data_IF_027480041922
#
_entry.id   IF_027480041922
#
_cell.length_a   1.000
_cell.length_b   1.000
_cell.length_c   1.000
_cell.angle_alpha   90.00
_cell.angle_beta   90.00
_cell.angle_gamma   90.00
#
_symmetry.space_group_name_H-M   'P 1'
#
loop_
_entity.id
_entity.type
_entity.pdbx_description
1 polymer ?
#
# COMPACT_ATOMS: atom_id res chain seq x y z
N UNK A 1 -6.76 11.17 1.77
CA UNK A 1 -8.31 10.79 2.25
C UNK A 1 -9.51 11.46 1.33
N UNK A 2 -10.54 10.38 1.30
CA UNK A 2 -11.86 10.69 0.69
C UNK A 2 -12.34 12.08 1.68
N UNK A 3 -13.12 12.86 0.74
CA UNK A 3 -13.70 14.05 1.43
C UNK A 3 -15.18 13.74 2.02
N UNK A 4 -15.20 13.92 3.27
CA UNK A 4 -16.63 13.33 3.73
C UNK A 4 -17.92 13.74 2.66
N UNK A 5 -18.93 12.91 2.64
CA UNK A 5 -20.08 12.79 1.98
C UNK A 5 -19.62 12.93 0.31
N UNK A 6 -18.37 12.21 -0.52
CA UNK A 6 -17.88 11.96 -1.74
C UNK A 6 -19.19 10.95 -2.53
N UNK A 7 -19.64 10.51 -1.84
CA UNK A 7 -20.73 10.17 -2.55
C UNK A 7 -20.81 7.80 -2.20
N UNK A 8 -21.00 7.29 -2.74
CA UNK A 8 -21.19 5.69 -2.42
C UNK A 8 -19.67 5.21 -2.27
N UNK A 9 -19.28 4.46 -1.29
CA UNK A 9 -18.23 4.10 -1.12
C UNK A 9 -18.26 3.04 -2.45
N UNK A 10 -18.85 1.90 -2.18
CA UNK A 10 -18.67 0.65 -3.17
C UNK A 10 -18.26 1.14 -4.91
N UNK A 11 -19.02 2.26 -5.49
CA UNK A 11 -18.50 2.89 -6.98
C UNK A 11 -17.30 4.07 -7.05
N UNK A 12 -16.96 4.21 -5.85
CA UNK A 12 -15.82 4.90 -5.63
C UNK A 12 -14.27 3.71 -5.69
N UNK A 13 -14.66 2.49 -4.90
CA UNK A 13 -13.64 1.51 -5.04
C UNK A 13 -13.78 0.81 -6.04
N UNK A 14 -14.64 0.46 -6.79
CA UNK A 14 -14.82 0.06 -8.06
C UNK A 14 -13.88 0.96 -9.43
N UNK A 15 -13.93 2.27 -8.86
CA UNK A 15 -12.88 3.31 -10.26
C UNK A 15 -11.50 3.22 -9.63
N UNK A 16 -11.53 3.56 -8.31
CA UNK A 16 -9.98 2.96 -7.42
C UNK A 16 -9.17 2.15 -7.74
N UNK A 17 -10.15 0.86 -7.80
CA UNK A 17 -9.53 -0.57 -7.80
C UNK A 17 -10.22 -1.06 -9.35
N UNK A 18 -10.85 -0.65 -10.62
CA UNK A 18 -11.17 -0.92 -11.55
C UNK A 18 -10.55 -1.92 -12.59
N UNK A 19 -9.13 -1.42 -12.10
CA UNK A 19 -7.83 -2.04 -13.39
C UNK A 19 -7.48 -3.20 -12.39
N UNK A 20 -8.11 -3.91 -11.73
CA UNK A 20 -7.74 -4.86 -10.77
C UNK A 20 -8.95 -6.37 -11.20
N UNK A 21 -9.67 -5.78 -12.46
CA UNK A 21 -11.10 -6.53 -12.38
C UNK A 21 -11.00 -7.75 -13.23
N UNK A 22 -9.15 -8.02 -14.12
CA UNK A 22 -8.55 -8.96 -14.74
C UNK A 22 -8.53 -9.86 -13.78
N UNK A 23 -9.57 -10.90 -13.97
CA UNK A 23 -9.34 -12.26 -13.93
C UNK A 23 -8.33 -12.75 -12.50
N UNK A 24 -8.76 -12.66 -11.09
CA UNK A 24 -8.82 -13.54 -10.08
C UNK A 24 -8.81 -15.08 -10.32
N UNK A 25 -8.16 -15.96 -10.33
CA UNK A 25 -8.23 -16.98 -10.36
C UNK A 25 -7.91 -17.22 -8.94
N UNK A 26 -9.30 -18.12 -8.54
CA UNK A 26 -9.70 -18.22 -6.78
C UNK A 26 -9.37 -19.30 -6.60
N UNK A 27 -7.72 -19.96 -6.85
CA UNK A 27 -7.26 -20.71 -6.44
C UNK A 27 -6.63 -20.76 -4.76
N UNK A 28 -8.08 -20.89 -3.94
CA UNK A 28 -7.97 -21.87 -3.01
C UNK A 28 -7.61 -21.19 -1.52
N UNK A 29 -7.10 -19.77 -1.52
CA UNK A 29 -6.86 -19.21 -0.30
C UNK A 29 -7.73 -17.70 0.02
N UNK A 30 -8.62 -17.56 0.80
CA UNK A 30 -9.05 -16.41 0.97
C UNK A 30 -8.57 -15.68 1.98
N UNK A 31 -7.49 -14.71 0.90
CA UNK A 31 -6.44 -13.68 2.53
C UNK A 31 -7.22 -13.25 3.93
N UNK A 32 -8.63 -12.77 3.17
CA UNK A 32 -9.04 -11.74 4.65
C UNK A 32 -9.47 -12.71 5.61
N UNK A 33 -10.07 -14.09 5.06
CA UNK A 33 -10.12 -15.07 6.10
C UNK A 33 -9.35 -15.56 6.74
N UNK A 34 -8.18 -15.71 6.42
CA UNK A 34 -6.49 -16.14 6.98
C UNK A 34 -6.25 -14.86 8.16
N UNK A 35 -6.00 -13.64 7.47
CA UNK A 35 -5.80 -12.27 8.11
C UNK A 35 -6.33 -12.35 8.85
N UNK A 36 -8.48 -12.54 9.14
CA UNK A 36 -8.56 -11.55 9.87
C UNK A 36 -9.34 -10.81 9.61
N UNK A 37 -10.16 -10.47 8.83
CA UNK A 37 -10.03 -9.58 8.02
C UNK A 37 -11.78 -9.25 7.38
N UNK A 38 -12.12 -10.25 7.61
CA UNK A 38 -13.89 -10.67 7.11
C UNK A 38 -14.62 -10.26 7.89
N UNK A 39 -14.30 -10.09 9.57
CA UNK A 39 -15.42 -9.70 10.49
C UNK A 39 -14.10 -8.32 11.11
N UNK A 40 -15.15 -7.60 11.84
CA UNK A 40 -15.08 -6.60 12.58
C UNK A 40 -14.17 -6.85 14.20
N UNK A 41 -13.04 -6.74 13.96
CA UNK A 41 -12.61 -7.08 15.24
C UNK A 41 -12.27 -5.87 16.06
N UNK A 42 -12.92 -6.43 17.75
CA UNK A 42 -13.17 -5.00 18.36
C UNK A 42 -11.60 -4.78 19.64
N UNK A 43 -11.01 -6.21 19.29
CA UNK A 43 -9.63 -5.94 19.69
C UNK A 43 -8.80 -5.14 18.69
N UNK A 44 -7.12 -4.32 18.91
CA UNK A 44 -6.37 -3.92 18.32
C UNK A 44 -5.52 -5.04 17.58
N UNK A 45 -5.48 -5.54 16.29
CA UNK A 45 -4.44 -6.28 16.24
C UNK A 45 -3.27 -5.88 15.38
N UNK A 46 -2.16 -6.16 15.44
CA UNK A 46 -0.66 -5.94 15.11
C UNK A 46 -0.44 -6.95 13.61
N UNK A 47 -0.30 -6.27 12.74
CA UNK A 47 0.00 -7.28 11.03
C UNK A 47 1.35 -6.83 11.40
N UNK A 48 2.23 -7.69 10.86
CA UNK A 48 3.66 -7.58 10.18
C UNK A 48 3.35 -7.95 8.84
N UNK A 49 3.88 -6.94 7.85
CA UNK A 49 3.63 -6.32 6.25
C UNK A 49 4.98 -6.50 5.74
N UNK A 50 5.01 -7.54 4.74
CA UNK A 50 6.30 -7.98 3.87
C UNK A 50 6.51 -6.85 2.58
N UNK A 51 6.99 -5.70 2.87
CA UNK A 51 6.53 -5.45 1.15
C UNK A 51 7.52 -5.51 0.14
N UNK A 52 7.85 -5.47 -1.51
CA UNK A 52 8.90 -5.22 -1.92
C UNK A 52 9.89 -4.51 -1.33
N UNK A 53 11.03 -4.92 -2.17
CA UNK A 53 12.59 -4.28 -1.76
C UNK A 53 12.56 -2.91 -2.73
N UNK A 54 11.71 -2.66 -3.64
CA UNK A 54 11.84 -1.89 -3.99
C UNK A 54 9.98 -1.42 -4.74
N UNK A 55 9.55 0.13 -3.88
CA UNK A 55 8.08 0.32 -4.38
C UNK A 55 8.25 0.95 -5.78
N UNK A 56 7.63 1.48 -6.28
CA UNK A 56 7.50 1.57 -7.71
C UNK A 56 6.37 2.71 -8.15
N UNK A 57 6.96 3.51 -6.81
CA UNK A 57 6.10 5.13 -6.47
C UNK A 57 7.07 6.18 -7.22
N UNK A 58 5.99 6.93 -8.06
CA UNK A 58 6.56 7.88 -8.47
C UNK A 58 7.29 9.19 -7.28
N UNK A 59 8.29 9.48 -7.16
CA UNK A 59 8.78 10.33 -6.41
C UNK A 59 7.49 11.78 -6.71
N UNK A 60 7.26 12.13 -5.65
CA UNK A 60 5.85 13.63 -5.45
C UNK A 60 6.97 14.31 -4.53
N UNK A 61 7.90 15.36 -5.65
CA UNK A 61 8.54 15.76 -5.23
C UNK A 61 8.09 17.13 -4.50
N UNK A 62 7.69 17.30 -2.89
CA UNK A 62 6.86 18.31 -2.64
C UNK A 62 7.27 19.44 -2.98
N UNK A 63 6.52 20.13 -3.94
CA UNK A 63 6.60 21.52 -4.02
C UNK A 63 6.08 22.30 -2.76
N UNK A 64 7.00 22.22 -1.89
CA UNK A 64 7.09 23.46 -0.21
C UNK A 64 7.31 24.45 -0.94
N UNK A 65 7.17 25.63 -1.27
CA UNK A 65 7.16 26.85 -0.88
C UNK A 65 6.12 27.98 -2.16
N UNK A 66 5.12 28.47 -2.31
CA UNK A 66 4.85 29.74 -2.74
C UNK A 66 6.06 30.60 -3.36
N UNK A 67 6.00 31.51 -4.59
CA UNK A 67 6.70 32.26 -4.93
C UNK A 67 5.59 32.70 -5.98
N UNK A 68 4.55 33.31 -6.02
CA UNK A 68 4.45 33.95 -7.39
C UNK A 68 5.57 35.03 -8.37
N UNK A 69 5.65 33.98 -9.43
CA UNK A 69 6.82 34.66 -10.57
C UNK A 69 6.26 34.07 -11.93
N UNK A 70 5.75 34.78 -12.73
CA UNK A 70 5.42 34.42 -14.07
C UNK A 70 6.73 34.57 -14.69
N UNK A 71 6.78 33.41 -15.44
CA UNK A 71 7.91 32.97 -16.31
C UNK A 71 7.59 31.80 -17.44
N UNK A 72 6.98 32.82 -18.54
CA UNK A 72 6.86 31.58 -19.82
C UNK A 72 7.82 31.24 -20.17
N UNK A 73 8.45 29.78 -20.07
CA UNK A 73 9.52 29.40 -21.27
C UNK A 73 9.76 27.93 -21.49
N UNK A 74 9.15 27.57 -22.56
CA UNK A 74 9.45 26.08 -23.26
C UNK A 74 10.06 24.73 -22.75
N UNK A 75 9.03 23.36 -23.65
CA UNK A 75 9.76 22.49 -22.94
C UNK A 75 10.82 22.12 -23.30
N UNK A 76 11.23 21.50 -21.97
CA UNK A 76 12.62 20.93 -21.85
C UNK A 76 12.75 19.49 -21.51
N UNK A 77 12.61 18.65 -22.59
CA UNK A 77 12.69 17.05 -22.90
C UNK A 77 13.82 16.75 -22.06
N UNK A 78 12.99 16.35 -20.90
CA UNK A 78 14.28 15.64 -19.74
C UNK A 78 14.58 14.41 -20.26
N UNK A 79 14.75 13.83 -21.07
CA UNK A 79 15.44 12.24 -21.13
C UNK A 79 16.04 11.81 -20.01
N UNK A 80 15.08 10.46 -19.56
CA UNK A 80 16.17 9.56 -18.77
C UNK A 80 16.48 10.31 -17.06
N UNK A 81 15.39 10.92 -16.13
CA UNK A 81 15.22 10.81 -15.00
C UNK A 81 15.31 8.95 -14.73
N UNK A 82 16.28 8.21 -14.69
CA UNK A 82 15.73 6.66 -13.68
C UNK A 82 15.22 6.84 -12.67
N UNK A 83 13.44 6.15 -13.32
CA UNK A 83 12.90 6.05 -11.97
C UNK A 83 13.81 5.74 -10.38
N UNK A 84 13.78 6.43 -9.54
CA UNK A 84 14.90 5.58 -8.29
C UNK A 84 13.19 5.36 -7.74
N UNK A 85 13.96 4.04 -7.46
CA UNK A 85 12.75 3.02 -6.41
C UNK A 85 12.97 3.82 -5.22
N UNK A 86 11.50 4.18 -5.06
CA UNK A 86 11.84 4.74 -3.26
C UNK A 86 11.44 4.07 -2.21
N UNK A 87 12.33 3.38 -1.45
CA UNK A 87 11.17 2.94 0.12
C UNK A 87 10.37 3.87 0.37
N UNK A 88 9.88 2.78 1.48
CA UNK A 88 8.99 3.29 2.52
C UNK A 88 9.10 4.45 2.93
N UNK A 89 10.63 4.69 3.62
CA UNK A 89 11.26 6.29 4.12
C UNK A 89 11.30 7.46 3.39
N UNK A 90 11.08 6.87 2.10
CA UNK A 90 10.80 8.07 1.23
C UNK A 90 9.47 8.58 0.79
N UNK A 91 8.28 7.77 1.55
CA UNK A 91 6.83 8.38 1.59
C UNK A 91 6.46 8.78 2.68
N UNK A 92 5.06 10.24 2.02
CA UNK A 92 4.63 10.91 3.00
C UNK A 92 4.19 10.51 4.29
N UNK A 93 4.73 11.30 5.54
CA UNK A 93 4.28 10.59 6.62
C UNK A 93 2.89 10.76 6.72
N UNK A 94 1.72 10.42 7.11
CA UNK A 94 0.47 10.16 6.83
C UNK A 94 -0.68 9.34 6.04
N UNK A 95 -1.12 9.69 5.15
CA UNK A 95 -1.99 9.09 4.08
C UNK A 95 -1.40 8.01 3.51
N UNK A 96 -1.57 7.07 3.11
CA UNK A 96 -0.23 6.09 2.33
C UNK A 96 -0.88 5.22 1.07
N UNK A 97 -2.42 4.80 1.51
CA UNK A 97 -2.37 4.53 0.40
C UNK A 97 -3.97 3.60 1.42
N UNK A 98 -5.08 2.92 0.26
CA UNK A 98 -6.01 2.00 1.25
C UNK A 98 -5.69 0.18 0.76
N UNK A 99 -6.25 -0.45 1.40
CA UNK A 99 -6.38 -2.04 1.37
C UNK A 99 -8.25 -2.16 1.57
N UNK A 100 -8.17 -2.62 0.55
CA UNK A 100 -9.45 -2.73 -0.08
C UNK A 100 -9.33 -4.54 0.49
N UNK A 101 -10.77 -5.14 0.99
CA UNK A 101 -10.85 -6.20 0.80
C UNK A 101 -12.49 -6.67 0.67
N UNK A 102 -12.17 -7.35 -0.56
CA UNK A 102 -13.34 -8.38 -1.57
C UNK A 102 -14.70 -8.98 -1.22
N UNK A 103 -15.97 -9.06 -1.26
CA UNK A 103 -16.44 -9.90 -0.96
C UNK A 103 -16.45 -11.89 -1.11
N UNK A 104 -15.41 -11.68 -1.72
CA UNK A 104 -14.58 -12.95 -1.66
C UNK A 104 -13.11 -13.64 -1.29
N UNK A 105 -13.34 -12.44 -0.73
CA UNK A 105 -12.07 -12.46 0.49
C UNK A 105 -10.77 -12.28 -0.03
N UNK A 106 -10.55 -12.26 -1.33
CA UNK A 106 -9.24 -11.14 -2.28
C UNK A 106 -8.91 -9.90 -1.63
N UNK A 107 -7.96 -9.44 -1.10
CA UNK A 107 -7.54 -8.70 -0.41
C UNK A 107 -6.60 -8.04 -1.46
N UNK A 108 -6.40 -5.80 -1.66
CA UNK A 108 -5.52 -5.65 -2.59
C UNK A 108 -5.08 -4.28 -1.61
N UNK A 109 -4.03 -4.08 -1.62
CA UNK A 109 -3.47 -2.66 -0.94
C UNK A 109 -3.38 -1.79 -2.14
N UNK A 110 -3.75 -0.64 -2.72
CA UNK A 110 -3.19 0.33 -3.39
C UNK A 110 -2.63 1.00 -2.48
N UNK A 111 -1.31 1.61 -2.90
CA UNK A 111 -0.23 2.47 -1.83
C UNK A 111 0.22 3.89 -3.52
N UNK A 112 -0.04 4.99 -2.72
CA UNK A 112 -0.03 5.71 -3.85
C UNK A 112 -0.94 5.56 -5.52
N UNK A 113 -0.20 4.98 -6.26
CA UNK A 113 -0.70 4.75 -7.69
C UNK A 113 -0.60 3.26 -7.83
N UNK A 114 0.09 2.68 -7.21
CA UNK A 114 0.59 1.07 -7.20
C UNK A 114 -0.07 0.40 -6.59
N UNK A 115 -0.61 -0.94 -6.98
CA UNK A 115 -1.38 -1.86 -6.20
C UNK A 115 -0.86 -3.13 -6.51
N UNK A 116 -0.93 -3.51 -5.05
CA UNK A 116 -0.85 -4.83 -4.37
C UNK A 116 -1.63 -5.86 -4.57
N UNK A 117 -1.45 -6.86 -4.95
CA UNK A 117 -2.14 -8.44 -3.69
C UNK A 117 -1.45 -8.54 -2.53
N UNK A 118 -1.95 -8.34 -1.35
CA UNK A 118 -2.22 -9.12 -0.36
C UNK A 118 -2.31 -10.94 -0.46
N UNK A 119 -1.27 -11.42 0.12
CA UNK A 119 -1.51 -12.79 0.46
C UNK A 119 -1.11 -12.98 2.22
N UNK A 120 -1.27 -13.50 2.63
CA UNK A 120 -1.37 -14.23 4.36
C UNK A 120 0.10 -14.51 4.10
N UNK A 121 1.28 -14.22 5.02
CA UNK A 121 2.15 -14.95 5.09
C UNK A 121 2.42 -16.21 6.07
N UNK A 122 3.66 -17.01 6.43
CA UNK A 122 3.92 -18.04 6.80
C UNK A 122 3.17 -17.62 8.74
N UNK A 123 2.13 -18.58 9.26
CA UNK A 123 1.54 -18.17 10.52
C UNK A 123 3.24 -18.04 11.30
N UNK A 124 3.60 -18.24 12.39
CA UNK A 124 4.57 -18.42 13.34
C UNK A 124 4.08 -18.98 14.11
N UNK A 125 4.55 -20.41 14.20
CA UNK A 125 4.69 -21.31 15.23
C UNK A 125 4.70 -20.82 16.53
N UNK A 126 5.20 -20.04 17.03
CA UNK A 126 5.44 -19.59 17.87
C UNK A 126 5.32 -17.59 18.39
N UNK A 127 4.83 -17.12 19.40
CA UNK A 127 4.85 -15.58 19.78
C UNK A 127 5.87 -14.93 19.27
N UNK A 128 5.79 -13.56 18.51
CA UNK A 128 6.29 -12.67 18.31
C UNK A 128 6.12 -11.56 18.97
N UNK A 129 7.07 -10.67 19.66
CA UNK A 129 7.18 -9.41 20.00
C UNK A 129 7.64 -8.34 19.29
N UNK A 130 6.94 -7.36 19.32
CA UNK A 130 7.49 -6.08 18.05
C UNK A 130 8.31 -5.03 20.05
N UNK A 131 9.29 -4.78 20.18
CA UNK A 131 9.84 -3.61 20.99
C UNK A 131 10.49 -2.84 20.17
N UNK A 132 10.12 -1.74 20.94
CA UNK A 132 11.00 -0.14 20.51
C UNK A 132 11.80 0.14 21.50
N UNK A 133 13.22 0.08 20.84
CA UNK A 133 14.59 -0.20 21.79
C UNK A 133 15.01 1.84 21.58
N UNK A 134 14.94 2.57 22.22
CA UNK A 134 15.62 3.81 21.97
C UNK A 134 17.22 3.68 22.86
N UNK A 135 18.83 3.34 22.04
CA UNK A 135 19.71 3.44 22.31
C UNK A 135 20.49 4.70 23.02
N UNK A 136 19.98 5.52 22.79
CA UNK A 136 20.49 7.46 23.64
C UNK A 136 19.96 6.99 25.13
N UNK A 137 18.63 6.74 25.13
CA UNK A 137 18.28 6.85 26.85
C UNK A 137 18.43 5.04 27.26
N UNK A 138 18.89 4.28 27.02
CA UNK A 138 18.77 2.83 27.04
C UNK A 138 17.17 2.69 27.62
N UNK A 139 16.59 2.72 27.01
CA UNK A 139 15.10 2.30 27.37
C UNK A 139 14.70 1.63 26.11
N UNK A 140 13.96 0.20 26.49
CA UNK A 140 13.63 -0.52 25.73
C UNK A 140 11.78 -0.96 26.40
N UNK A 141 11.10 -0.97 25.15
CA UNK A 141 9.68 -1.10 25.72
C UNK A 141 8.56 -1.74 24.49
N UNK A 142 8.13 -2.86 25.34
CA UNK A 142 7.01 -3.53 24.55
C UNK A 142 6.16 -2.99 23.76
N UNK A 143 5.98 -2.89 22.31
CA UNK A 143 5.05 -2.21 21.83
C UNK A 143 3.70 -3.35 21.41
N UNK A 144 4.23 -4.41 21.28
CA UNK A 144 2.62 -5.78 21.19
C UNK A 144 3.16 -6.65 20.71
N UNK A 145 2.12 -7.88 20.85
CA UNK A 145 2.45 -9.30 19.78
C UNK A 145 1.99 -8.90 18.46
N UNK A 146 3.12 -9.45 17.83
CA UNK A 146 2.38 -9.60 15.92
C UNK A 146 1.26 -10.79 15.64
N UNK A 147 0.30 -10.83 15.76
CA UNK A 147 -0.70 -11.85 15.13
C UNK A 147 -1.06 -12.22 13.98
N UNK A 148 -0.69 -11.20 12.52
CA UNK A 148 -0.58 -12.04 11.74
C UNK A 148 0.09 -11.18 10.69
N UNK A 149 0.58 -12.19 9.40
CA UNK A 149 2.15 -11.87 8.36
C UNK A 149 1.10 -11.52 7.00
N UNK A 150 1.42 -10.84 6.48
CA UNK A 150 0.82 -10.35 5.57
C UNK A 150 2.41 -10.45 3.91
N UNK A 151 2.03 -10.75 3.13
CA UNK A 151 2.90 -10.40 1.52
C UNK A 151 2.19 -9.64 0.87
N UNK A 152 2.79 -9.08 0.26
CA UNK A 152 2.44 -7.79 -0.75
C UNK A 152 3.75 -8.25 -2.20
N UNK A 153 2.35 -8.51 -3.30
CA UNK A 153 3.15 -8.65 -4.44
C UNK A 153 2.58 -8.04 -5.59
N UNK A 154 3.53 -7.14 -6.22
CA UNK A 154 2.73 -6.24 -7.26
C UNK A 154 1.66 -7.08 -8.02
N UNK A 155 0.62 -6.22 -8.59
CA UNK A 155 -0.68 -6.56 -9.18
C UNK A 155 0.01 -6.66 -10.78
N UNK A 156 0.66 -7.41 -11.52
CA UNK A 156 0.73 -8.10 -13.03
C UNK A 156 0.20 -7.68 -13.63
N UNK A 157 -0.65 -8.27 -13.66
CA UNK A 157 -1.90 -7.43 -14.78
C UNK A 157 -1.75 -6.12 -14.98
N UNK A 158 -2.06 -5.25 -13.47
CA UNK A 158 -2.26 -4.18 -13.34
C UNK A 158 -1.02 -3.22 -14.21
N UNK A 159 -0.01 -3.83 -13.58
CA UNK A 159 1.37 -3.38 -14.74
C UNK A 159 1.13 -3.65 -15.96
N UNK A 160 0.72 -5.01 -16.69
CA UNK A 160 0.95 -5.26 -17.91
C UNK A 160 -0.41 -4.38 -18.84
N UNK A 161 -1.64 -3.67 -17.95
CA UNK A 161 -2.71 -2.94 -18.61
C UNK A 161 -2.31 -1.81 -19.26
N UNK A 162 -1.07 -1.49 -17.94
CA UNK A 162 -0.68 -0.06 -18.30
C UNK A 162 0.72 -0.05 -19.52
N UNK A 163 0.91 -0.99 -19.84
CA UNK A 163 1.71 -0.36 -20.72
C UNK A 163 1.36 -1.03 -22.12
N UNK A 164 0.12 -1.47 -22.98
CA UNK A 164 -0.99 -1.94 -23.79
C UNK A 164 -1.36 -0.54 -24.02
N UNK A 165 -1.45 0.42 -23.07
CA UNK A 165 -1.92 1.84 -23.65
C UNK A 165 -1.08 2.78 -24.82
N UNK A 166 0.05 2.30 -24.48
CA UNK A 166 1.27 3.18 -25.09
C UNK A 166 1.54 2.14 -26.76
#
# INVERSE_FOLDING_TARGET
MRRPYSGNPEFLDEEEFALANATFEEDSVEPAVELGLMEENSEATMFFIQLPPTLPMTKQTGNISGNETNSRSKPAASVGSAKKTCGIEELPAGFMGKMLVYRSGAVKLKLGDTLYDVTPGCNSEFSQDVVAVNTGKKHCCGVGEIDKRAILTLDVNSVFNHLTDL
#
